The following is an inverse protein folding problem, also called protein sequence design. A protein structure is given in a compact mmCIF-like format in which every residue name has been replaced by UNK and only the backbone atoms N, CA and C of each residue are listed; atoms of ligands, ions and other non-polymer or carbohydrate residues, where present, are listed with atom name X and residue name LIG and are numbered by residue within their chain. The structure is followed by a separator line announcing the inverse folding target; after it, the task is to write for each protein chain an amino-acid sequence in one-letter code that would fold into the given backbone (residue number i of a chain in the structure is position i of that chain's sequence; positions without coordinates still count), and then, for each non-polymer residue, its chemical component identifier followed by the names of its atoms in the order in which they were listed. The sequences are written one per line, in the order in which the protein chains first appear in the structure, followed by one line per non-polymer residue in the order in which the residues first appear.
data_IF_445227775125
#
_entry.id   IF_445227775125
#
_cell.length_a   1.000
_cell.length_b   1.000
_cell.length_c   1.000
_cell.angle_alpha   90.00
_cell.angle_beta   90.00
_cell.angle_gamma   90.00
#
_symmetry.space_group_name_H-M   'P 1'
#
loop_
_entity.id
_entity.type
_entity.pdbx_description
1 polymer ?
#
# COMPACT_ATOMS: atom_id res chain seq x y z
N UNK A 1 -107.37 32.80 52.20
CA UNK A 1 -107.92 33.80 52.37
C UNK A 1 -108.63 34.23 51.21
N UNK A 2 -109.49 35.13 50.91
CA UNK A 2 -109.86 35.77 49.47
C UNK A 2 -109.09 36.81 49.30
N UNK A 3 -108.90 36.37 47.97
CA UNK A 3 -108.27 37.62 46.71
C UNK A 3 -109.41 37.50 45.51
N UNK A 4 -110.20 38.38 45.56
CA UNK A 4 -110.89 39.47 44.80
C UNK A 4 -110.49 39.09 43.19
N UNK A 5 -111.54 38.39 42.67
CA UNK A 5 -111.45 38.87 41.09
C UNK A 5 -112.61 38.57 40.76
N UNK A 6 -113.66 39.15 40.05
CA UNK A 6 -114.64 39.95 39.60
C UNK A 6 -115.40 39.35 38.57
N UNK A 7 -116.60 38.43 38.43
CA UNK A 7 -117.52 37.52 37.70
C UNK A 7 -117.99 39.24 37.09
N UNK A 8 -118.32 39.31 35.49
CA UNK A 8 -118.82 40.66 34.83
C UNK A 8 -120.02 40.63 34.29
N UNK A 9 -120.59 42.08 34.55
CA UNK A 9 -121.79 42.32 34.03
C UNK A 9 -122.00 43.41 32.65
N UNK A 10 -120.61 44.38 32.90
CA UNK A 10 -120.61 45.68 32.19
C UNK A 10 -118.70 45.88 32.32
N UNK A 11 -118.00 45.52 30.87
CA UNK A 11 -116.81 45.38 30.87
C UNK A 11 -116.23 44.67 31.24
N UNK A 12 -115.74 43.76 32.35
CA UNK A 12 -115.14 43.48 32.90
C UNK A 12 -114.68 42.00 32.12
N UNK A 13 -113.15 41.44 32.23
CA UNK A 13 -113.02 39.85 31.74
C UNK A 13 -113.86 38.77 32.31
N UNK A 14 -114.32 37.72 31.78
CA UNK A 14 -114.58 36.53 32.57
C UNK A 14 -113.24 35.44 33.36
N UNK A 15 -113.95 35.06 33.90
CA UNK A 15 -113.39 34.37 35.14
C UNK A 15 -112.87 33.41 34.77
N UNK A 16 -113.83 32.51 33.60
CA UNK A 16 -113.18 31.03 33.58
C UNK A 16 -112.43 31.46 31.83
N UNK A 17 -112.26 32.73 31.40
CA UNK A 17 -111.80 32.62 30.34
C UNK A 17 -110.28 33.31 30.57
N UNK A 18 -110.02 34.49 31.67
CA UNK A 18 -108.82 34.37 32.74
C UNK A 18 -108.20 33.19 32.89
N UNK A 19 -108.41 32.22 33.96
CA UNK A 19 -108.07 30.89 34.16
C UNK A 19 -107.60 30.01 33.12
N UNK A 20 -108.14 29.77 31.92
CA UNK A 20 -108.01 29.35 30.73
C UNK A 20 -106.84 30.09 29.71
N UNK A 21 -107.17 31.08 29.79
CA UNK A 21 -105.52 31.72 29.32
C UNK A 21 -104.22 31.40 30.25
N UNK A 22 -104.94 31.64 31.42
CA UNK A 22 -103.18 30.85 32.37
C UNK A 22 -102.71 30.18 32.36
N UNK A 23 -103.46 28.77 31.92
CA UNK A 23 -103.59 27.68 32.24
C UNK A 23 -103.05 27.17 31.07
N UNK A 24 -103.07 27.99 29.70
CA UNK A 24 -102.74 27.37 27.95
C UNK A 24 -101.50 28.46 27.66
N UNK A 25 -101.41 29.52 28.31
CA UNK A 25 -100.18 30.41 27.98
C UNK A 25 -99.21 29.56 29.49
N UNK A 26 -99.67 29.33 30.20
CA UNK A 26 -98.70 28.15 31.35
C UNK A 26 -98.51 26.89 30.90
N UNK A 27 -98.78 26.38 29.71
CA UNK A 27 -98.52 25.26 28.92
C UNK A 27 -97.51 25.83 27.63
N UNK A 28 -98.35 26.44 27.30
CA UNK A 28 -97.38 26.50 25.91
C UNK A 28 -95.80 26.90 26.85
N UNK A 29 -95.78 28.01 27.74
CA UNK A 29 -94.70 28.56 28.30
C UNK A 29 -93.85 26.97 28.50
N UNK A 30 -94.32 26.30 29.39
CA UNK A 30 -93.94 25.05 30.06
C UNK A 30 -93.39 24.28 28.35
N UNK A 31 -94.04 23.88 27.23
CA UNK A 31 -93.54 23.33 26.11
C UNK A 31 -92.21 23.75 25.42
N UNK A 32 -92.12 25.50 25.97
CA UNK A 32 -91.29 26.28 25.46
C UNK A 32 -89.97 25.81 26.03
N UNK A 33 -90.14 25.61 27.14
CA UNK A 33 -89.03 25.94 28.01
C UNK A 33 -88.38 24.28 27.90
N UNK A 34 -89.35 23.37 28.57
CA UNK A 34 -89.47 22.24 27.50
C UNK A 34 -87.98 21.61 26.32
N UNK A 35 -88.51 22.58 24.89
CA UNK A 35 -88.12 22.53 24.06
C UNK A 35 -86.58 23.28 23.87
N UNK A 36 -86.18 24.13 25.00
CA UNK A 36 -85.05 25.27 24.91
C UNK A 36 -84.53 24.27 25.93
N UNK A 37 -84.94 23.64 26.44
CA UNK A 37 -84.05 22.67 27.63
C UNK A 37 -83.17 21.75 26.53
N UNK A 38 -84.21 20.79 25.68
CA UNK A 38 -83.81 19.84 24.74
C UNK A 38 -82.68 20.46 23.68
N UNK A 39 -83.02 21.66 23.02
CA UNK A 39 -81.87 22.51 22.06
C UNK A 39 -80.68 22.90 23.36
N UNK A 40 -80.68 23.21 24.13
CA UNK A 40 -79.61 23.35 25.28
C UNK A 40 -78.78 22.31 25.54
N UNK A 41 -79.37 21.03 25.69
CA UNK A 41 -78.99 19.43 25.73
C UNK A 41 -78.07 19.42 24.95
N UNK A 42 -78.71 19.45 23.26
CA UNK A 42 -78.12 18.85 22.10
C UNK A 42 -76.92 19.86 21.71
N UNK A 43 -76.91 21.29 22.31
CA UNK A 43 -76.55 22.01 21.94
C UNK A 43 -74.64 21.95 23.09
N UNK A 44 -75.06 21.46 23.79
CA UNK A 44 -73.95 21.19 24.88
C UNK A 44 -73.27 19.85 24.79
N UNK A 45 -73.71 18.78 24.49
CA UNK A 45 -72.86 17.35 23.56
C UNK A 45 -72.40 17.95 22.63
N UNK A 46 -72.77 19.02 21.71
CA UNK A 46 -72.37 18.81 20.54
C UNK A 46 -70.93 19.86 20.83
N UNK A 47 -70.96 20.99 21.76
CA UNK A 47 -69.82 21.45 21.99
C UNK A 47 -68.83 20.55 22.79
N UNK A 48 -69.33 19.41 23.32
CA UNK A 48 -68.62 18.38 24.58
C UNK A 48 -67.92 17.65 23.17
N UNK A 49 -68.70 17.22 22.26
CA UNK A 49 -67.93 16.33 20.98
C UNK A 49 -67.03 17.10 20.03
N UNK A 50 -67.00 18.45 20.20
CA UNK A 50 -66.16 19.22 19.01
C UNK A 50 -64.63 19.49 19.80
N UNK A 51 -65.14 20.11 21.14
CA UNK A 51 -64.07 20.56 22.00
C UNK A 51 -62.87 19.16 22.15
N UNK A 52 -64.29 17.84 22.48
CA UNK A 52 -63.10 16.80 22.35
C UNK A 52 -61.97 16.50 20.89
N UNK A 53 -62.79 16.64 20.03
CA UNK A 53 -62.25 16.70 18.30
C UNK A 53 -61.36 17.46 18.60
N UNK A 54 -61.20 18.75 18.83
CA UNK A 54 -60.05 19.72 18.52
C UNK A 54 -59.00 19.28 19.34
N UNK A 55 -59.28 18.83 21.03
CA UNK A 55 -58.10 18.06 21.98
C UNK A 55 -57.41 17.04 21.39
N UNK A 56 -57.94 16.24 20.13
CA UNK A 56 -57.35 15.33 19.62
C UNK A 56 -56.85 15.54 18.44
N UNK A 57 -56.91 17.09 18.06
CA UNK A 57 -56.54 17.75 16.64
C UNK A 57 -55.44 18.24 16.96
N UNK A 58 -55.13 18.80 18.09
CA UNK A 58 -53.93 19.60 18.98
C UNK A 58 -53.36 18.46 19.60
N UNK A 59 -53.05 17.19 20.14
CA UNK A 59 -52.08 16.57 20.17
C UNK A 59 -51.98 15.95 18.84
N UNK A 60 -52.70 15.75 17.86
CA UNK A 60 -52.01 15.36 16.54
C UNK A 60 -51.31 16.35 15.73
N UNK A 61 -51.19 17.81 16.18
CA UNK A 61 -50.60 18.61 15.38
C UNK A 61 -48.99 18.79 16.29
N UNK A 62 -49.24 18.23 17.47
CA UNK A 62 -47.93 18.31 18.34
C UNK A 62 -47.30 17.12 18.21
N UNK A 63 -47.57 16.27 18.11
CA UNK A 63 -46.93 14.87 17.27
C UNK A 63 -46.18 15.14 16.14
N UNK A 64 -46.95 15.75 15.45
CA UNK A 64 -46.52 15.99 14.02
C UNK A 64 -45.26 16.91 13.76
N UNK A 65 -45.60 18.00 14.52
CA UNK A 65 -44.62 18.73 15.15
C UNK A 65 -42.97 18.21 15.45
N UNK A 66 -43.64 17.61 16.31
CA UNK A 66 -42.02 16.73 17.32
C UNK A 66 -41.75 16.08 16.29
N UNK A 67 -42.55 15.01 15.35
CA UNK A 67 -41.92 14.37 14.25
C UNK A 67 -41.03 15.00 13.53
N UNK A 68 -41.46 16.53 12.40
CA UNK A 68 -41.06 17.54 11.92
C UNK A 68 -39.13 17.14 12.59
N UNK A 69 -39.33 18.09 14.15
CA UNK A 69 -38.30 18.49 14.48
C UNK A 69 -37.43 17.45 14.27
N UNK A 70 -37.81 15.95 15.00
CA UNK A 70 -36.60 15.21 14.84
C UNK A 70 -35.92 14.30 13.32
N UNK A 71 -36.99 14.67 12.27
CA UNK A 71 -36.72 14.55 10.84
C UNK A 71 -36.05 15.66 10.66
N UNK A 72 -36.24 17.11 10.89
CA UNK A 72 -34.67 17.98 10.70
C UNK A 72 -33.47 17.42 11.26
N UNK A 73 -33.56 17.00 12.61
CA UNK A 73 -32.29 16.47 13.23
C UNK A 73 -31.51 15.58 12.89
N UNK A 74 -32.06 14.34 12.37
CA UNK A 74 -32.23 13.32 11.63
C UNK A 74 -31.34 13.62 10.13
N UNK A 75 -32.07 14.73 9.34
CA UNK A 75 -31.61 15.04 8.24
C UNK A 75 -29.94 15.82 8.36
N UNK A 76 -29.52 16.42 9.45
CA UNK A 76 -28.41 17.43 9.82
C UNK A 76 -27.30 16.60 10.14
N UNK A 77 -28.11 15.41 10.70
CA UNK A 77 -26.92 14.34 11.18
C UNK A 77 -26.19 13.32 10.01
N UNK A 78 -26.99 13.05 9.41
CA UNK A 78 -27.10 12.33 8.27
C UNK A 78 -26.07 13.47 7.20
N UNK A 79 -26.03 14.65 7.30
CA UNK A 79 -25.31 15.34 6.28
C UNK A 79 -23.92 15.41 6.89
N UNK A 80 -24.08 15.42 8.14
CA UNK A 80 -22.76 15.76 8.76
C UNK A 80 -21.87 14.51 8.62
N UNK A 81 -22.58 13.27 8.84
CA UNK A 81 -22.09 11.57 8.45
C UNK A 81 -21.26 11.52 7.07
N UNK A 82 -22.12 12.38 6.19
CA UNK A 82 -22.03 12.22 4.96
C UNK A 82 -20.48 13.31 4.44
N UNK A 83 -20.39 14.13 5.15
CA UNK A 83 -19.45 14.79 5.15
C UNK A 83 -18.50 14.00 5.43
N UNK A 84 -18.21 14.15 6.69
CA UNK A 84 -16.92 13.24 7.16
C UNK A 84 -17.11 11.62 6.52
N UNK A 85 -17.65 10.89 5.85
CA UNK A 85 -17.37 9.60 5.13
C UNK A 85 -16.73 10.34 3.77
N UNK A 86 -17.00 11.69 2.95
CA UNK A 86 -16.40 12.66 2.22
C UNK A 86 -15.07 12.29 2.35
N UNK A 87 -14.39 13.06 3.76
CA UNK A 87 -13.31 13.22 4.15
C UNK A 87 -12.64 12.00 4.45
N UNK A 88 -12.77 11.05 5.15
CA UNK A 88 -12.20 9.82 5.13
C UNK A 88 -11.98 9.37 4.03
N UNK A 89 -13.07 9.57 3.31
CA UNK A 89 -12.65 8.55 1.50
C UNK A 89 -11.53 9.40 0.78
N UNK A 90 -11.42 10.55 1.18
CA UNK A 90 -10.11 11.59 0.03
C UNK A 90 -9.12 10.99 0.86
N UNK A 91 -8.95 10.88 1.88
CA UNK A 91 -8.06 10.66 3.21
C UNK A 91 -7.73 9.66 2.67
N UNK A 92 -8.30 8.15 2.47
CA UNK A 92 -8.15 7.06 2.13
C UNK A 92 -7.38 6.63 0.58
N UNK A 93 -7.79 7.65 0.14
CA UNK A 93 -7.21 7.68 -1.33
C UNK A 93 -5.76 8.45 -1.45
N UNK A 94 -5.41 9.28 -0.51
CA UNK A 94 -4.48 10.04 -1.02
C UNK A 94 -3.45 8.69 -0.14
N UNK A 95 -4.14 8.20 0.96
CA UNK A 95 -2.69 6.94 1.66
C UNK A 95 -2.43 6.26 0.89
N UNK A 96 -3.36 5.44 0.25
CA UNK A 96 -2.94 4.54 -1.04
C UNK A 96 -2.32 4.94 -1.98
N UNK A 97 -2.68 6.16 -2.61
CA UNK A 97 -1.65 6.76 -3.68
C UNK A 97 0.19 6.64 -2.97
N UNK A 98 -0.02 7.49 -1.51
CA UNK A 98 1.27 7.11 -1.04
C UNK A 98 1.99 6.22 -0.99
N UNK A 99 0.95 5.20 -0.42
CA UNK A 99 1.74 3.54 -0.40
C UNK A 99 2.07 2.97 -1.71
N UNK A 100 1.36 3.33 -2.86
CA UNK A 100 1.57 3.25 -4.09
C UNK A 100 3.01 3.54 -4.44
N UNK A 101 3.12 4.81 -4.35
CA UNK A 101 4.32 5.79 -4.60
C UNK A 101 5.77 4.85 -3.52
N UNK A 102 5.58 4.56 -2.58
CA UNK A 102 6.14 4.18 -1.25
C UNK A 102 7.09 2.81 -2.08
N UNK A 103 5.94 1.70 -2.64
CA UNK A 103 5.82 0.63 -3.31
C UNK A 103 6.90 0.47 -4.21
N UNK A 104 6.48 1.67 -5.17
CA UNK A 104 7.13 2.02 -6.37
C UNK A 104 8.57 1.93 -6.37
N UNK A 105 8.94 3.23 -5.03
CA UNK A 105 9.93 3.36 -4.82
C UNK A 105 10.90 2.25 -4.12
N UNK A 106 10.20 1.32 -3.56
CA UNK A 106 10.75 -0.06 -2.70
C UNK A 106 11.68 -0.60 -3.75
N UNK A 107 10.62 -1.08 -4.61
CA UNK A 107 10.84 -2.18 -6.18
C UNK A 107 11.96 -1.64 -6.70
N UNK A 108 11.72 0.01 -7.06
CA UNK A 108 12.87 0.08 -8.10
C UNK A 108 14.25 0.23 -6.99
N UNK A 109 14.41 -0.30 -5.41
CA UNK A 109 15.60 -0.21 -4.95
C UNK A 109 16.16 -1.39 -4.51
N UNK A 110 15.09 -2.46 -4.55
CA UNK A 110 15.25 -3.50 -4.85
C UNK A 110 15.93 -4.21 -6.60
N UNK A 111 15.91 -3.73 -7.24
CA UNK A 111 16.11 -3.92 -8.74
C UNK A 111 17.65 -3.03 -8.58
N UNK A 112 17.98 -2.08 -7.69
CA UNK A 112 19.25 -1.22 -7.87
C UNK A 112 20.01 -2.35 -7.08
N UNK A 113 19.44 -2.60 -6.00
CA UNK A 113 20.74 -3.94 -5.09
C UNK A 113 20.89 -4.92 -5.60
N UNK A 114 19.73 -5.51 -6.45
CA UNK A 114 20.36 -7.04 -7.57
C UNK A 114 21.22 -6.41 -8.21
N UNK A 115 20.77 -5.34 -9.24
CA UNK A 115 21.46 -4.96 -10.39
C UNK A 115 23.63 -5.27 -9.55
N UNK A 116 23.36 -4.20 -8.81
CA UNK A 116 24.57 -4.17 -8.04
C UNK A 116 25.27 -5.16 -7.87
N UNK A 117 25.30 -6.22 -7.04
CA UNK A 117 25.01 -7.48 -6.44
C UNK A 117 25.89 -8.08 -7.60
N UNK A 118 25.05 -8.44 -8.73
CA UNK A 118 24.74 -9.15 -9.99
C UNK A 118 26.19 -8.54 -10.92
N UNK A 119 26.69 -7.01 -10.90
CA UNK A 119 27.22 -6.28 -11.67
C UNK A 119 29.01 -7.02 -10.68
N UNK A 120 28.78 -6.91 -9.16
CA UNK A 120 29.96 -7.05 -8.53
C UNK A 120 30.54 -8.38 -8.71
N UNK A 121 29.53 -9.63 -8.99
CA UNK A 121 30.14 -10.94 -8.96
C UNK A 121 30.20 -11.18 -10.83
N UNK A 122 29.80 -10.33 -11.12
CA UNK A 122 30.48 -10.44 -12.84
C UNK A 122 31.81 -10.04 -13.06
N UNK A 123 32.17 -8.96 -12.15
CA UNK A 123 33.21 -8.30 -12.25
C UNK A 123 34.48 -9.38 -11.46
N UNK A 124 33.83 -9.98 -10.71
CA UNK A 124 34.63 -11.05 -9.69
C UNK A 124 35.36 -12.32 -10.43
N UNK A 125 33.75 -12.42 -11.08
CA UNK A 125 33.96 -13.68 -11.90
C UNK A 125 35.13 -13.75 -12.85
N UNK A 126 35.25 -12.39 -13.60
CA UNK A 126 35.97 -12.06 -15.16
C UNK A 126 37.31 -12.58 -14.25
N UNK A 127 37.81 -10.92 -13.10
CA UNK A 127 39.34 -11.01 -12.63
C UNK A 127 39.65 -12.62 -12.49
N UNK A 128 38.62 -13.90 -11.59
CA UNK A 128 39.15 -14.55 -11.31
C UNK A 128 39.48 -15.59 -12.76
N UNK A 129 38.89 -15.66 -13.85
CA UNK A 129 39.05 -16.14 -15.32
C UNK A 129 40.29 -15.56 -15.49
N UNK A 130 40.67 -14.51 -15.50
CA UNK A 130 41.92 -13.49 -15.89
C UNK A 130 43.24 -14.18 -15.23
N UNK A 131 42.90 -14.07 -14.14
CA UNK A 131 43.51 -14.36 -13.24
C UNK A 131 44.47 -16.33 -13.23
N UNK A 132 43.20 -16.74 -13.30
CA UNK A 132 43.40 -18.72 -13.65
C UNK A 132 43.92 -18.32 -15.05
N UNK A 133 43.82 -17.78 -16.34
CA UNK A 133 44.23 -17.26 -17.52
C UNK A 133 45.84 -17.46 -17.14
N UNK A 134 46.36 -16.05 -16.81
CA UNK A 134 47.68 -15.86 -16.48
C UNK A 134 48.91 -16.88 -15.57
N UNK A 135 48.02 -18.06 -14.62
CA UNK A 135 48.59 -18.44 -13.75
C UNK A 135 48.78 -19.97 -14.96
N UNK A 136 48.01 -20.12 -16.05
CA UNK A 136 48.23 -20.97 -16.80
C UNK A 136 49.26 -20.79 -17.83
N UNK A 137 49.20 -19.57 -17.98
CA UNK A 137 50.47 -18.90 -19.14
C UNK A 137 52.18 -19.23 -18.21
N UNK A 138 52.34 -18.88 -17.03
CA UNK A 138 53.18 -18.24 -16.26
C UNK A 138 53.28 -19.77 -16.12
N UNK A 139 52.63 -21.25 -15.47
CA UNK A 139 53.02 -22.57 -15.79
C UNK A 139 53.67 -22.92 -16.93
N UNK A 140 53.06 -22.58 -17.47
CA UNK A 140 53.18 -22.84 -19.20
C UNK A 140 54.83 -22.42 -19.30
N UNK A 141 55.14 -21.00 -19.15
CA UNK A 141 56.25 -20.56 -19.51
C UNK A 141 57.26 -21.15 -18.33
N UNK A 142 57.03 -21.33 -17.27
CA UNK A 142 57.92 -22.02 -16.20
C UNK A 142 58.20 -23.21 -17.11
N UNK A 143 57.41 -24.16 -17.24
CA UNK A 143 57.95 -25.83 -18.10
C UNK A 143 58.90 -25.44 -19.20
N UNK A 144 58.32 -24.45 -19.96
CA UNK A 144 59.06 -24.31 -21.02
C UNK A 144 60.59 -23.77 -21.07
N UNK A 145 60.80 -22.60 -20.10
CA UNK A 145 61.79 -22.48 -19.50
C UNK A 145 63.02 -22.91 -19.07
N UNK A 146 62.35 -24.57 -18.06
CA UNK A 146 63.24 -25.30 -17.44
C UNK A 146 63.10 -26.19 -18.29
N UNK A 147 62.67 -26.70 -19.46
CA UNK A 147 63.03 -27.26 -20.78
C UNK A 147 64.63 -27.20 -21.41
N UNK A 148 64.43 -25.56 -21.36
CA UNK A 148 65.58 -25.14 -21.92
C UNK A 148 66.49 -25.06 -21.33
N UNK A 149 66.76 -24.44 -20.61
CA UNK A 149 68.23 -25.15 -18.99
C UNK A 149 68.23 -26.15 -19.44
N UNK A 150 67.32 -27.55 -19.32
CA UNK A 150 68.22 -28.63 -18.87
C UNK A 150 68.08 -28.93 -20.54
N UNK A 151 68.06 -28.56 -21.48
CA UNK A 151 68.48 -28.74 -22.87
C UNK A 151 70.06 -28.31 -22.82
N UNK A 152 70.39 -26.84 -22.52
CA UNK A 152 71.44 -26.10 -22.95
C UNK A 152 72.53 -26.87 -21.52
N UNK A 153 71.75 -26.82 -20.85
CA UNK A 153 72.43 -27.79 -19.45
C UNK A 153 73.43 -29.17 -20.08
N UNK A 154 72.73 -30.27 -20.88
CA UNK A 154 72.86 -31.07 -21.65
C UNK A 154 74.18 -30.97 -22.77
N UNK A 155 74.15 -29.75 -23.41
CA UNK A 155 74.61 -29.40 -24.56
C UNK A 155 76.10 -29.03 -24.02
N UNK A 156 76.12 -28.49 -22.80
CA UNK A 156 76.98 -28.32 -22.36
C UNK A 156 78.00 -29.20 -21.78
N UNK A 157 77.34 -29.66 -21.07
CA UNK A 157 78.07 -31.24 -20.42
C UNK A 157 78.58 -32.31 -21.58
N UNK A 158 77.93 -32.19 -22.31
CA UNK A 158 78.42 -32.77 -24.34
C UNK A 158 79.78 -31.96 -24.50
N UNK A 159 79.58 -30.85 -24.40
CA UNK A 159 81.06 -30.32 -25.11
C UNK A 159 82.27 -30.10 -24.14
N UNK A 160 81.58 -30.33 -22.69
CA UNK A 160 82.99 -30.06 -21.84
C UNK A 160 83.67 -31.91 -21.49
N UNK A 161 82.44 -32.89 -21.88
CA UNK A 161 82.71 -34.54 -21.88
C UNK A 161 83.77 -34.20 -23.35
N UNK A 162 83.80 -34.01 -24.15
CA UNK A 162 84.37 -33.99 -25.72
C UNK A 162 86.10 -32.98 -25.64
N UNK A 163 85.60 -31.83 -24.75
CA UNK A 163 86.68 -31.15 -24.45
C UNK A 163 87.67 -31.92 -23.35
N UNK A 164 87.24 -32.61 -22.68
CA UNK A 164 88.01 -33.72 -21.67
C UNK A 164 88.77 -34.95 -22.47
N UNK A 165 88.00 -35.70 -23.08
CA UNK A 165 88.59 -36.59 -24.03
C UNK A 165 89.63 -36.21 -25.20
N UNK A 166 89.48 -34.46 -25.98
CA UNK A 166 90.68 -33.99 -26.69
C UNK A 166 91.70 -33.98 -25.59
N UNK A 167 91.83 -33.62 -24.70
CA UNK A 167 92.77 -33.39 -23.28
C UNK A 167 93.50 -34.30 -23.08
N UNK A 168 93.01 -35.61 -22.95
CA UNK A 168 93.37 -36.66 -22.36
C UNK A 168 93.79 -37.60 -23.44
N UNK A 169 93.44 -37.93 -24.86
CA UNK A 169 94.28 -37.68 -25.83
C UNK A 169 94.68 -36.79 -26.84
N UNK A 170 95.69 -36.17 -25.96
CA UNK A 170 96.64 -34.91 -26.76
C UNK A 170 96.99 -35.63 -28.24
N UNK A 171 96.51 -35.10 -29.66
CA UNK A 171 97.66 -34.96 -30.83
C UNK A 171 98.93 -34.88 -30.42
N UNK A 172 99.79 -35.91 -30.33
CA UNK A 172 101.01 -35.55 -30.05
C UNK A 172 101.96 -36.10 -31.73
N UNK A 173 101.40 -36.19 -32.92
CA UNK A 173 101.70 -36.84 -33.87
C UNK A 173 102.46 -35.71 -34.27
N UNK A 174 102.28 -34.13 -34.60
CA UNK A 174 102.91 -33.09 -34.42
C UNK A 174 104.32 -32.64 -33.85
N UNK A 175 104.25 -33.05 -32.07
CA UNK A 175 105.31 -33.41 -31.91
C UNK A 175 106.37 -34.44 -32.39
N UNK A 176 106.00 -35.58 -32.52
CA UNK A 176 106.69 -36.82 -33.08
C UNK A 176 106.75 -37.08 -34.45
N UNK A 177 106.90 -35.88 -35.45
CA UNK A 177 106.87 -35.28 -36.52
C UNK A 177 108.19 -34.57 -36.65
N UNK A 178 107.99 -33.43 -35.54
CA UNK A 178 109.49 -33.03 -35.18
C UNK A 178 110.33 -33.68 -34.44
N UNK A 179 110.04 -34.49 -33.53
CA UNK A 179 111.18 -35.24 -32.84
C UNK A 179 111.54 -36.25 -33.83
N UNK A 180 111.05 -36.70 -34.67
CA UNK A 180 111.95 -37.49 -35.82
C UNK A 180 113.00 -36.81 -36.91
N UNK A 181 112.22 -35.56 -36.95
CA UNK A 181 112.85 -34.90 -37.97
C UNK A 181 114.31 -33.91 -37.27
N UNK A 182 114.26 -33.80 -36.10
CA UNK A 182 115.21 -33.47 -35.35
C UNK A 182 116.15 -34.74 -35.45
N UNK A 183 115.97 -35.77 -35.00
CA UNK A 183 116.73 -36.84 -35.34
C UNK A 183 117.49 -36.79 -36.59
N UNK A 184 116.74 -36.93 -37.26
CA UNK A 184 117.32 -36.96 -38.91
C UNK A 184 118.24 -35.83 -39.23
N UNK A 185 118.27 -34.88 -38.23
CA UNK A 185 118.62 -33.37 -38.31
C UNK A 185 120.16 -34.00 -37.92
N UNK A 186 120.36 -34.18 -37.06
CA UNK A 186 121.30 -34.83 -35.97
C UNK A 186 122.09 -36.12 -36.29
N UNK A 187 121.05 -36.83 -36.87
CA UNK A 187 122.18 -37.94 -38.09
C UNK A 187 122.66 -37.60 -39.02
N UNK A 188 121.84 -36.45 -39.59
CA UNK A 188 123.08 -35.87 -40.94
C UNK A 188 124.15 -34.86 -40.48
N UNK A 189 123.90 -34.28 -39.32
CA UNK A 189 125.64 -33.95 -39.10
C UNK A 189 126.60 -34.68 -38.02
N UNK A 190 125.99 -36.15 -37.40
CA UNK A 190 127.30 -37.19 -37.46
C UNK A 190 127.38 -37.59 -38.43
N UNK A 191 127.35 -38.07 -39.81
CA UNK A 191 126.87 -38.55 -41.27
C UNK A 191 128.36 -37.17 -41.41
N UNK A 192 127.92 -35.86 -41.21
CA UNK A 192 129.28 -34.95 -42.08
C UNK A 192 130.28 -35.15 -41.19
N UNK A 193 130.47 -35.09 -40.06
CA UNK A 193 131.37 -35.03 -39.30
C UNK A 193 132.45 -36.97 -39.35
N UNK A 194 132.59 -37.47 -40.09
CA UNK A 194 132.50 -38.44 -40.52
C UNK A 194 133.05 -38.77 -42.14
N UNK A 195 133.40 -37.56 -42.75
CA UNK A 195 133.26 -37.69 -43.92
C UNK A 195 135.11 -36.13 -43.48
#
# INVERSE_FOLDING_TARGET
MNTNFKTALFGGFDREDVVSYIQQTSRENQQRVSALEEENHGLQERNRAMEAELNTLRRAVLENSAAADTCLQLQTQLRELQEQAQKLQKETEYLRAQAAEYQSLKDHIADIEISAHRRTEEFRAKAIEQLRQLTRQQEDWCAQSRAKYAELNHQFCQKLALAQQTLAEPDLSGFQEMEAGLRQLEESFSETNQA
#
